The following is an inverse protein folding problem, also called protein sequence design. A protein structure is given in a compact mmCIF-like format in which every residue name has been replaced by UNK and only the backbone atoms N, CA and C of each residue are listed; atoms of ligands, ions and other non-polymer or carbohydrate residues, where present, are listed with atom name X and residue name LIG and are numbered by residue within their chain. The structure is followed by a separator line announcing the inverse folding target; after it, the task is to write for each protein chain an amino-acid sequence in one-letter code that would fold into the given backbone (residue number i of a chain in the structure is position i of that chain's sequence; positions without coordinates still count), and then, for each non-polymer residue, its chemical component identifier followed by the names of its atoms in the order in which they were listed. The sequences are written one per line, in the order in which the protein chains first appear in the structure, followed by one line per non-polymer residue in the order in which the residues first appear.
data_IF_192152281840
#
_entry.id   IF_192152281840
#
_cell.length_a   1.000
_cell.length_b   1.000
_cell.length_c   1.000
_cell.angle_alpha   90.00
_cell.angle_beta   90.00
_cell.angle_gamma   90.00
#
_symmetry.space_group_name_H-M   'P 1'
#
loop_
_entity.id
_entity.type
_entity.pdbx_description
1 polymer ?
#
# COMPACT_ATOMS: atom_id res chain seq x y z
N UNK A 1 -37.68 1.54 -28.92
CA UNK A 1 -36.63 2.41 -29.89
C UNK A 1 -35.57 3.27 -29.19
N UNK A 2 -36.71 4.44 -28.59
CA UNK A 2 -36.58 5.42 -28.20
C UNK A 2 -35.46 4.92 -26.22
N UNK A 3 -35.65 3.78 -25.73
CA UNK A 3 -34.78 3.78 -24.83
C UNK A 3 -33.78 3.49 -24.93
N UNK A 4 -33.39 2.34 -25.83
CA UNK A 4 -31.80 2.45 -26.50
C UNK A 4 -31.20 3.55 -26.88
N UNK A 5 -32.28 4.27 -27.58
CA UNK A 5 -31.29 5.56 -28.44
C UNK A 5 -30.77 6.52 -26.85
N UNK A 6 -31.95 6.63 -26.28
CA UNK A 6 -31.62 7.18 -24.45
C UNK A 6 -30.18 6.40 -23.94
N UNK A 7 -30.11 5.05 -24.17
CA UNK A 7 -28.86 4.63 -23.48
C UNK A 7 -27.47 4.66 -24.10
N UNK A 8 -27.54 4.59 -25.29
CA UNK A 8 -26.27 5.31 -26.06
C UNK A 8 -25.62 6.56 -26.11
N UNK A 9 -26.87 7.22 -26.26
CA UNK A 9 -26.43 8.99 -25.60
C UNK A 9 -25.68 9.09 -24.26
N UNK A 10 -26.86 8.27 -23.02
CA UNK A 10 -25.80 8.84 -21.59
C UNK A 10 -24.33 8.07 -21.82
N UNK A 11 -24.43 6.69 -22.15
CA UNK A 11 -23.08 6.04 -22.02
C UNK A 11 -22.01 6.89 -23.31
N UNK A 12 -21.87 7.76 -24.12
CA UNK A 12 -21.76 8.19 -24.85
C UNK A 12 -20.92 9.19 -24.22
N UNK A 13 -21.73 10.10 -23.95
CA UNK A 13 -21.66 11.69 -23.30
C UNK A 13 -21.18 11.27 -21.46
N UNK A 14 -21.23 10.28 -21.19
CA UNK A 14 -20.53 9.81 -19.77
C UNK A 14 -19.39 9.28 -20.01
N UNK A 15 -18.67 8.68 -21.11
CA UNK A 15 -17.42 8.29 -21.59
C UNK A 15 -16.75 9.53 -21.53
N UNK A 16 -16.83 10.71 -22.24
CA UNK A 16 -16.51 12.03 -22.57
C UNK A 16 -16.02 12.97 -21.24
N UNK A 17 -17.04 13.06 -20.65
CA UNK A 17 -16.77 13.61 -19.22
C UNK A 17 -15.66 13.08 -18.16
N UNK A 18 -16.22 11.59 -18.50
CA UNK A 18 -15.00 10.80 -17.69
C UNK A 18 -13.63 10.89 -18.21
N UNK A 19 -13.43 10.93 -19.30
CA UNK A 19 -12.20 11.42 -20.19
C UNK A 19 -11.75 12.96 -20.16
N UNK A 20 -12.17 14.19 -20.21
CA UNK A 20 -12.38 15.42 -19.78
C UNK A 20 -11.63 15.23 -18.44
N UNK A 21 -12.56 14.66 -17.37
CA UNK A 21 -12.00 14.43 -15.79
C UNK A 21 -10.99 14.03 -15.55
N UNK A 22 -10.28 12.76 -16.00
CA UNK A 22 -8.61 12.34 -15.99
C UNK A 22 -8.08 12.93 -16.70
N UNK A 23 -8.37 13.53 -18.01
CA UNK A 23 -6.93 14.62 -18.56
C UNK A 23 -6.49 15.88 -17.77
N UNK A 24 -7.58 16.34 -17.08
CA UNK A 24 -7.27 17.92 -16.41
C UNK A 24 -7.28 17.71 -14.71
N UNK A 25 -7.65 16.67 -14.44
CA UNK A 25 -7.10 15.74 -12.80
C UNK A 25 -5.84 16.33 -12.10
N UNK A 26 -5.75 17.10 -11.36
CA UNK A 26 -4.58 17.01 -11.00
C UNK A 26 -3.93 16.68 -9.81
N UNK A 27 -2.95 15.85 -8.62
CA UNK A 27 -3.08 15.30 -7.79
C UNK A 27 -2.42 16.51 -6.81
N UNK A 28 -2.65 16.34 -5.04
CA UNK A 28 -1.94 17.13 -4.69
C UNK A 28 -0.98 16.11 -3.97
N UNK A 29 0.55 16.17 -4.26
CA UNK A 29 1.71 15.08 -3.74
C UNK A 29 1.80 15.28 -2.20
N UNK A 30 1.77 16.63 -1.90
CA UNK A 30 1.92 16.84 -0.45
C UNK A 30 1.30 15.99 0.61
N UNK A 31 -0.37 16.35 0.11
CA UNK A 31 -1.15 15.90 1.50
C UNK A 31 -1.43 14.92 0.62
N UNK A 32 -1.11 13.94 -0.37
CA UNK A 32 -1.27 12.44 -0.50
C UNK A 32 -0.23 11.93 0.64
N UNK A 33 0.73 12.19 0.38
CA UNK A 33 2.79 12.03 1.23
C UNK A 33 1.67 12.26 2.94
N UNK A 34 1.54 12.76 3.15
CA UNK A 34 0.90 13.48 4.57
C UNK A 34 -0.31 12.61 5.20
N UNK A 35 -1.14 11.90 3.91
CA UNK A 35 -2.29 11.16 4.38
C UNK A 35 -1.62 9.96 4.70
N UNK A 36 -0.46 9.20 4.69
CA UNK A 36 0.35 8.06 5.13
C UNK A 36 0.76 7.65 6.24
N UNK A 37 -0.08 6.93 6.76
CA UNK A 37 0.04 6.31 8.44
C UNK A 37 0.86 5.32 8.76
N UNK A 38 1.41 5.68 9.87
CA UNK A 38 2.59 4.49 9.89
C UNK A 38 2.27 3.12 10.54
N UNK A 39 0.66 3.15 11.14
CA UNK A 39 0.06 1.98 11.44
C UNK A 39 -0.52 1.33 10.29
N UNK A 40 -0.51 1.71 8.60
CA UNK A 40 -0.18 1.22 7.29
C UNK A 40 0.71 0.39 7.53
N UNK A 41 1.96 0.45 7.83
CA UNK A 41 3.37 -0.44 7.61
C UNK A 41 2.95 -1.49 8.86
N UNK A 42 2.04 -1.57 9.56
CA UNK A 42 1.97 -2.87 10.79
C UNK A 42 2.16 -4.34 9.99
N UNK A 43 1.52 -4.56 9.36
CA UNK A 43 1.74 -5.52 8.41
C UNK A 43 2.92 -5.81 7.44
N UNK A 44 3.73 -4.28 7.33
CA UNK A 44 5.11 -5.04 6.51
C UNK A 44 5.91 -5.37 7.75
N UNK A 45 5.77 -4.88 8.82
CA UNK A 45 6.66 -5.51 10.39
C UNK A 45 6.58 -7.07 10.13
N UNK A 46 5.01 -7.58 10.19
CA UNK A 46 4.59 -9.25 10.22
C UNK A 46 5.28 -10.03 8.77
N UNK A 47 5.12 -9.25 7.73
CA UNK A 47 6.62 -9.35 6.46
C UNK A 47 7.52 -9.82 6.68
N UNK A 48 8.10 -8.69 7.56
CA UNK A 48 9.50 -8.82 8.41
C UNK A 48 9.74 -9.94 8.24
N UNK A 49 9.04 -10.33 9.87
CA UNK A 49 9.03 -11.75 10.00
C UNK A 49 8.88 -13.12 9.42
N UNK A 50 7.97 -12.83 8.97
CA UNK A 50 7.30 -14.16 8.04
C UNK A 50 8.52 -14.38 6.91
N UNK A 51 9.57 -13.43 6.40
CA UNK A 51 10.23 -13.60 5.83
C UNK A 51 11.86 -14.18 6.36
N UNK A 52 11.70 -14.14 7.89
CA UNK A 52 12.78 -14.92 8.59
C UNK A 52 12.45 -16.13 9.00
N UNK A 53 11.18 -16.38 8.63
CA UNK A 53 10.77 -18.19 8.54
C UNK A 53 9.62 -18.15 9.88
N UNK A 54 8.86 -16.88 10.54
CA UNK A 54 8.05 -17.24 11.63
C UNK A 54 6.85 -17.12 10.58
N UNK A 55 5.76 -17.83 11.61
CA UNK A 55 4.40 -18.59 11.15
C UNK A 55 3.73 -17.02 10.60
N UNK A 56 2.50 -17.09 9.92
CA UNK A 56 2.31 -16.34 9.64
C UNK A 56 1.12 -15.30 10.63
N UNK A 57 0.57 -16.68 11.42
CA UNK A 57 -0.14 -16.72 12.98
C UNK A 57 0.48 -15.74 13.66
N UNK A 58 1.94 -15.69 14.04
CA UNK A 58 2.43 -15.78 15.07
C UNK A 58 2.86 -14.09 15.00
N UNK A 59 3.65 -13.87 13.31
CA UNK A 59 4.05 -12.63 12.95
C UNK A 59 2.74 -11.42 13.43
N UNK A 60 1.45 -12.28 12.69
CA UNK A 60 0.61 -10.97 13.14
C UNK A 60 -0.01 -10.79 14.67
N UNK A 61 0.00 -11.76 15.46
CA UNK A 61 0.30 -11.35 16.79
C UNK A 61 1.89 -10.62 17.23
N UNK A 62 2.86 -10.78 16.97
CA UNK A 62 3.54 -10.12 17.36
C UNK A 62 3.25 -8.77 16.44
N UNK A 63 3.23 -8.54 15.51
CA UNK A 63 3.32 -6.86 14.55
C UNK A 63 1.74 -6.42 15.39
N UNK A 64 0.95 -7.44 16.02
CA UNK A 64 -0.67 -6.20 17.11
C UNK A 64 -0.48 -5.91 18.23
N UNK A 65 0.97 -6.47 18.98
CA UNK A 65 1.80 -6.21 20.21
C UNK A 65 2.88 -4.65 20.05
N UNK A 66 3.54 -4.74 18.60
CA UNK A 66 3.97 -3.41 18.31
C UNK A 66 3.05 -2.39 18.32
N UNK A 67 1.84 -2.68 17.55
CA UNK A 67 0.14 -1.55 17.65
C UNK A 67 -0.05 -1.38 19.18
N UNK A 68 -0.25 -2.42 19.76
CA UNK A 68 -0.57 -2.03 21.46
C UNK A 68 0.75 -1.50 21.78
N UNK A 69 2.25 -1.39 21.72
CA UNK A 69 2.63 -0.63 22.52
C UNK A 69 2.91 0.46 22.28
N UNK A 70 2.52 0.51 20.89
CA UNK A 70 2.31 2.20 20.26
C UNK A 70 1.23 3.22 20.79
N UNK A 71 0.17 2.59 20.87
CA UNK A 71 -1.24 2.91 21.45
C UNK A 71 -0.70 3.16 23.20
N UNK A 72 -0.05 1.89 23.95
CA UNK A 72 -0.05 2.71 25.06
C UNK A 72 0.92 3.17 25.28
N UNK A 73 2.16 3.20 25.03
CA UNK A 73 3.46 4.78 24.91
C UNK A 73 2.48 6.19 24.21
N UNK A 74 1.97 6.37 23.39
CA UNK A 74 1.64 7.28 22.50
C UNK A 74 3.22 7.62 21.75
N UNK A 75 3.73 6.68 21.53
CA UNK A 75 4.95 6.69 20.31
C UNK A 75 4.49 6.29 18.87
N UNK A 76 4.64 6.74 17.85
CA UNK A 76 4.15 6.16 16.46
C UNK A 76 5.14 4.60 16.31
N UNK A 77 4.46 3.91 15.87
CA UNK A 77 5.13 2.14 15.78
C UNK A 77 6.14 2.13 14.69
N UNK A 78 6.81 2.95 13.92
CA UNK A 78 7.51 3.56 13.37
C UNK A 78 8.87 4.55 14.12
N UNK A 79 8.56 4.80 15.49
CA UNK A 79 9.61 5.44 15.79
C UNK A 79 9.60 4.38 17.31
N UNK A 80 8.93 3.40 17.30
CA UNK A 80 9.43 2.69 18.60
C UNK A 80 11.08 1.90 18.44
N UNK A 81 11.52 2.26 19.36
CA UNK A 81 13.52 2.02 19.45
C UNK A 81 13.22 0.61 19.18
N UNK A 82 14.58 0.07 18.80
CA UNK A 82 14.79 -1.76 18.47
C UNK A 82 15.02 -2.02 19.69
N UNK A 83 15.27 -1.87 20.88
CA UNK A 83 15.06 -2.09 22.27
C UNK A 83 13.73 -2.60 22.47
N UNK A 84 12.72 -1.76 22.48
CA UNK A 84 11.15 -2.05 22.87
C UNK A 84 10.74 -2.88 21.75
N UNK A 85 11.26 -2.84 20.18
CA UNK A 85 10.50 -3.96 19.95
C UNK A 85 11.23 -5.67 19.76
N UNK A 86 12.45 -5.68 20.33
CA UNK A 86 13.17 -6.64 20.92
C UNK A 86 12.50 -7.04 22.08
N UNK A 87 12.13 -6.30 23.28
CA UNK A 87 10.96 -6.29 23.79
C UNK A 87 9.64 -7.51 24.02
N UNK A 88 9.29 -7.06 22.60
CA UNK A 88 8.26 -7.76 22.50
C UNK A 88 8.38 -8.84 21.84
N UNK A 89 9.66 -9.27 20.81
CA UNK A 89 10.06 -10.51 20.08
C UNK A 89 11.68 -10.10 20.02
N UNK A 90 12.55 -11.67 20.19
CA UNK A 90 14.19 -11.21 20.39
C UNK A 90 14.52 -11.60 18.83
N UNK A 91 13.48 -11.68 17.68
CA UNK A 91 13.70 -11.82 16.32
C UNK A 91 13.90 -10.75 15.64
N UNK A 92 13.57 -9.50 16.27
CA UNK A 92 14.12 -8.61 15.84
C UNK A 92 15.18 -7.98 15.57
N UNK A 93 15.67 -7.74 14.80
CA UNK A 93 16.93 -6.99 14.38
C UNK A 93 17.31 -5.28 14.31
N UNK A 94 18.07 -5.05 14.15
CA UNK A 94 18.40 -3.46 13.70
C UNK A 94 18.15 -2.88 12.82
N UNK A 95 17.47 -3.89 11.60
CA UNK A 95 17.38 -3.72 10.36
C UNK A 95 15.84 -3.88 10.42
N UNK A 96 15.22 -3.70 11.04
CA UNK A 96 13.40 -3.35 11.30
C UNK A 96 13.26 -2.66 11.34
N UNK A 97 14.09 -1.11 11.04
CA UNK A 97 13.55 -0.02 10.92
C UNK A 97 13.64 0.40 9.14
N UNK A 98 13.82 -0.51 8.21
CA UNK A 98 13.53 -0.63 6.78
C UNK A 98 11.95 -1.17 6.55
N UNK A 99 10.87 -1.61 7.80
CA UNK A 99 9.82 -2.02 7.15
C UNK A 99 8.85 -0.82 7.39
N UNK A 100 9.22 -0.02 8.20
CA UNK A 100 9.14 1.84 8.00
C UNK A 100 8.90 2.19 6.96
N UNK A 101 9.78 2.15 5.89
CA UNK A 101 9.25 2.71 4.43
C UNK A 101 8.40 2.12 3.69
N UNK A 102 7.40 3.34 3.36
CA UNK A 102 6.29 3.64 2.89
C UNK A 102 6.61 3.07 1.32
N UNK A 103 8.18 3.74 0.36
CA UNK A 103 8.18 3.03 -1.09
C UNK A 103 8.86 1.85 -0.81
N UNK A 104 9.95 1.03 0.15
CA UNK A 104 9.71 -0.23 0.24
C UNK A 104 8.72 -1.32 0.30
N UNK A 105 7.41 -0.49 1.07
CA UNK A 105 6.61 -1.25 0.94
C UNK A 105 5.23 -1.95 -0.25
N UNK A 106 5.73 -0.31 -1.15
CA UNK A 106 5.04 -0.18 -2.50
C UNK A 106 5.65 -1.47 -3.44
N UNK A 107 7.24 -1.48 -3.12
CA UNK A 107 7.99 -1.84 -4.21
C UNK A 107 8.31 -3.49 -3.73
N UNK A 108 8.03 -4.19 -2.31
CA UNK A 108 7.58 -5.08 -1.93
C UNK A 108 6.98 -5.98 -2.85
N UNK A 109 5.46 -5.22 -3.20
CA UNK A 109 4.35 -5.99 -4.02
C UNK A 109 4.50 -5.96 -5.50
N UNK A 110 5.42 -7.08 -5.57
CA UNK A 110 6.26 -6.91 -7.24
C UNK A 110 5.38 -8.15 -7.80
N UNK A 111 4.49 -9.16 -7.23
CA UNK A 111 3.86 -9.95 -7.68
C UNK A 111 3.09 -9.70 -9.24
N UNK A 112 2.93 -10.34 -10.35
CA UNK A 112 1.56 -9.77 -11.01
C UNK A 112 0.68 -9.12 -10.84
N UNK A 113 0.42 -7.71 -11.38
CA UNK A 113 -1.08 -6.76 -10.93
C UNK A 113 -0.78 -6.55 -9.62
N UNK A 114 0.56 -6.33 -8.76
CA UNK A 114 0.88 -5.78 -7.44
C UNK A 114 1.30 -4.05 -8.11
N UNK A 115 1.51 -3.91 -6.66
CA UNK A 115 1.63 -1.90 -6.54
C UNK A 115 3.17 -1.35 -7.04
N UNK A 116 4.04 -2.39 -7.31
CA UNK A 116 5.29 -2.17 -7.48
C UNK A 116 5.49 -1.13 -8.51
N UNK A 117 6.40 -0.54 -8.84
CA UNK A 117 6.86 0.26 -10.40
C UNK A 117 6.78 -0.52 -11.39
N UNK A 118 7.92 -1.56 -11.18
CA UNK A 118 7.63 -2.98 -12.21
C UNK A 118 6.51 -3.26 -12.90
N UNK A 119 5.50 -3.46 -11.25
CA UNK A 119 3.92 -4.19 -11.85
C UNK A 119 3.27 -3.23 -13.22
N UNK A 120 3.36 -2.18 -12.27
CA UNK A 120 2.46 -0.77 -12.77
C UNK A 120 3.06 -0.64 -14.20
N UNK A 121 4.49 -0.60 -14.39
CA UNK A 121 4.73 -0.87 -15.60
C UNK A 121 4.33 -1.89 -16.84
N UNK A 122 4.52 -2.96 -16.31
CA UNK A 122 4.25 -4.25 -16.68
C UNK A 122 2.75 -4.19 -17.15
N UNK A 123 1.16 -3.53 -16.44
CA UNK A 123 0.26 -3.48 -16.55
C UNK A 123 0.13 -2.62 -17.71
N UNK A 124 0.90 -1.09 -17.71
CA UNK A 124 0.86 -0.13 -18.86
C UNK A 124 1.15 -0.80 -19.87
N UNK A 125 2.33 -1.73 -20.02
CA UNK A 125 2.60 -2.46 -21.53
C UNK A 125 1.19 -2.97 -22.23
N UNK A 126 0.57 -3.63 -21.18
CA UNK A 126 -0.14 -4.77 -21.13
C UNK A 126 -1.64 -3.89 -21.98
N UNK A 127 -2.10 -3.45 -21.03
CA UNK A 127 -2.94 -2.30 -21.65
C UNK A 127 -2.67 -1.57 -22.70
N UNK A 128 -1.65 -1.11 -23.25
CA UNK A 128 -1.37 -0.14 -24.42
C UNK A 128 -1.07 -1.49 -25.74
N UNK A 129 -0.82 -2.35 -25.22
CA UNK A 129 -0.93 -3.78 -26.48
C UNK A 129 -2.13 -3.73 -26.66
N UNK A 130 -3.36 -4.10 -25.83
CA UNK A 130 -4.86 -4.23 -25.37
C UNK A 130 -5.47 -3.33 -26.58
N UNK A 131 -4.95 -1.86 -26.67
CA UNK A 131 -6.06 -1.21 -27.36
C UNK A 131 -5.42 -0.46 -28.71
N UNK A 132 -4.25 -1.10 -28.94
CA UNK A 132 -3.40 -1.44 -30.09
C UNK A 132 -2.34 0.05 -30.47
#
# INVERSE_FOLDING_TARGET
MEPMLGLVKTVSDSIQIANGVLATLTTNEDKTRAALDPFMLATDVADYLVRKGVSFRETHHISGRCVAKSEETGIPVNELSYEQMKAIDPRFEKDISEAFNYDASVERRSAKGGTSNSSVMEQIKVLREMLG
#
